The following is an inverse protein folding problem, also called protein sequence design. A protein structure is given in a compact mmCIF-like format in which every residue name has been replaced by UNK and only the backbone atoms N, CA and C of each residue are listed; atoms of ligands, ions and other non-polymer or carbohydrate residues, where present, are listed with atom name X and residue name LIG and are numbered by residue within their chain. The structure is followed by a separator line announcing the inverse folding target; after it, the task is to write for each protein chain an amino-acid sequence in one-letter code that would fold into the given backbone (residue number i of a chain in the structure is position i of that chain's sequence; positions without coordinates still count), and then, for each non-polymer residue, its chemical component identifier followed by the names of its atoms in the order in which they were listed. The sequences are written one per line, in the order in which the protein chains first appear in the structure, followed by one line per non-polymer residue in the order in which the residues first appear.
data_IF_754718035747
#
_entry.id   IF_754718035747
#
_cell.length_a   1.000
_cell.length_b   1.000
_cell.length_c   1.000
_cell.angle_alpha   90.00
_cell.angle_beta   90.00
_cell.angle_gamma   90.00
#
_symmetry.space_group_name_H-M   'P 1'
#
loop_
_entity.id
_entity.type
_entity.pdbx_description
1 polymer ?
#
# COMPACT_ATOMS: atom_id res chain seq x y z
N UNK A 1 12.25 37.86 -0.89
CA UNK A 1 11.35 36.95 -0.30
C UNK A 1 10.22 37.84 0.37
N UNK A 2 9.20 37.08 -0.06
CA UNK A 2 8.17 36.90 0.14
C UNK A 2 7.51 35.86 0.77
N UNK A 3 7.49 35.89 1.72
CA UNK A 3 6.54 34.60 2.30
C UNK A 3 4.98 34.04 1.72
N UNK A 4 5.04 33.73 0.42
CA UNK A 4 3.77 33.13 0.09
C UNK A 4 3.60 31.69 1.33
N UNK A 5 2.85 32.29 2.00
CA UNK A 5 1.99 30.99 3.33
C UNK A 5 1.35 30.18 2.24
N UNK A 6 0.61 29.29 2.56
CA UNK A 6 0.26 28.03 2.12
C UNK A 6 -1.02 28.66 1.84
N UNK A 7 -1.85 28.75 2.39
CA UNK A 7 -2.80 30.09 2.77
C UNK A 7 -3.14 30.64 1.10
N UNK A 8 -2.10 31.41 0.60
CA UNK A 8 -2.77 32.44 -0.17
C UNK A 8 -2.14 31.69 -1.74
N UNK A 9 -2.09 30.47 -1.55
CA UNK A 9 -1.40 29.84 -2.90
C UNK A 9 -3.36 28.69 -2.73
N UNK A 10 -3.29 28.36 -1.71
CA UNK A 10 -5.09 28.00 -1.92
C UNK A 10 -6.13 28.45 -2.45
N UNK A 11 -6.41 29.79 -1.78
CA UNK A 11 -7.17 30.89 -1.96
C UNK A 11 -7.32 31.70 -3.46
N UNK A 12 -6.07 31.79 -4.62
CA UNK A 12 -6.48 31.94 -5.44
C UNK A 12 -7.18 31.12 -6.54
N UNK A 13 -7.07 29.94 -6.08
CA UNK A 13 -7.87 28.77 -6.66
C UNK A 13 -9.91 28.63 -6.20
N UNK A 14 -10.03 29.95 -5.85
CA UNK A 14 -11.68 29.88 -5.42
C UNK A 14 -12.29 28.90 -6.12
N UNK A 15 -12.61 29.04 -7.19
CA UNK A 15 -13.30 28.47 -7.88
C UNK A 15 -13.49 26.84 -8.27
N UNK A 16 -12.08 26.56 -7.82
CA UNK A 16 -11.87 24.78 -7.64
C UNK A 16 -11.91 24.17 -6.58
N UNK A 17 -12.53 24.60 -5.49
CA UNK A 17 -12.56 24.21 -3.93
C UNK A 17 -13.82 23.70 -4.17
N UNK A 18 -14.14 22.56 -4.36
CA UNK A 18 -15.35 21.52 -4.01
C UNK A 18 -15.33 21.57 -2.51
N UNK A 19 -16.20 22.44 -2.20
CA UNK A 19 -16.90 22.69 -0.66
C UNK A 19 -17.30 21.18 -0.06
N UNK A 20 -17.52 20.34 -1.48
CA UNK A 20 -18.03 18.87 -0.25
C UNK A 20 -16.88 18.54 0.49
N UNK A 21 -16.00 18.37 0.18
CA UNK A 21 -14.43 17.31 0.34
C UNK A 21 -13.34 17.46 0.58
N UNK A 22 -13.17 17.55 1.99
CA UNK A 22 -11.46 18.40 1.89
C UNK A 22 -10.35 17.35 1.93
N UNK A 23 -10.89 16.25 1.66
CA UNK A 23 -9.59 15.17 1.17
C UNK A 23 -9.00 15.49 -0.35
N UNK A 24 -10.30 15.40 -0.86
CA UNK A 24 -10.05 15.79 -2.57
C UNK A 24 -9.26 17.04 -2.65
N UNK A 25 -9.72 18.01 -2.09
CA UNK A 25 -8.90 19.44 -2.02
C UNK A 25 -7.68 19.53 -1.73
N UNK A 26 -7.55 18.58 -0.59
CA UNK A 26 -6.14 18.40 -0.32
C UNK A 26 -4.85 18.02 -1.61
N UNK A 27 -5.87 16.60 -2.04
CA UNK A 27 -4.77 15.84 -2.95
C UNK A 27 -5.12 16.74 -4.26
N UNK A 28 -5.66 17.26 -4.43
CA UNK A 28 -5.74 18.42 -5.89
C UNK A 28 -4.69 19.16 -5.79
N UNK A 29 -4.68 19.88 -4.53
CA UNK A 29 -3.85 21.07 -4.57
C UNK A 29 -1.85 20.95 -4.07
N UNK A 30 -1.94 19.21 -4.01
CA UNK A 30 -0.43 19.24 -4.05
C UNK A 30 -0.34 18.67 -5.41
N UNK A 31 -1.46 18.19 -6.00
CA UNK A 31 -0.99 17.81 -7.75
C UNK A 31 -0.97 19.60 -8.60
N UNK A 32 -1.91 20.22 -8.04
CA UNK A 32 -1.68 22.01 -8.70
C UNK A 32 -0.01 22.31 -8.33
N UNK A 33 0.29 22.59 -6.95
CA UNK A 33 1.39 22.96 -6.65
C UNK A 33 2.74 21.68 -7.28
N UNK A 34 2.10 20.68 -7.16
CA UNK A 34 3.45 19.60 -8.16
C UNK A 34 3.55 20.12 -9.78
N UNK A 35 2.55 20.61 -10.20
CA UNK A 35 2.08 20.90 -11.83
C UNK A 35 3.01 22.38 -11.78
N UNK A 36 2.87 23.46 -11.28
CA UNK A 36 3.70 24.45 -10.66
C UNK A 36 4.59 24.78 -10.95
N UNK A 37 5.48 23.78 -9.69
CA UNK A 37 6.63 23.56 -9.21
C UNK A 37 7.91 22.97 -10.44
N UNK A 38 7.84 21.79 -11.25
CA UNK A 38 7.77 21.34 -12.58
C UNK A 38 8.20 22.14 -13.57
N UNK A 39 6.80 22.66 -13.66
CA UNK A 39 6.64 23.89 -14.56
C UNK A 39 7.75 24.74 -14.63
N UNK A 40 7.80 26.05 -13.51
CA UNK A 40 8.45 27.06 -13.60
C UNK A 40 9.95 26.75 -12.28
N UNK A 41 10.06 25.60 -12.14
CA UNK A 41 11.19 25.21 -11.26
C UNK A 41 11.21 25.25 -9.90
N UNK A 42 10.44 25.58 -9.62
CA UNK A 42 9.96 25.98 -8.09
C UNK A 42 9.92 25.10 -7.08
N UNK A 43 10.59 25.26 -5.95
CA UNK A 43 10.89 24.33 -4.87
C UNK A 43 9.81 24.13 -3.63
N UNK A 44 8.34 24.45 -4.10
CA UNK A 44 7.73 24.72 -3.18
C UNK A 44 6.98 23.61 -2.29
N UNK A 45 6.91 22.59 -3.21
CA UNK A 45 6.48 20.87 -2.89
C UNK A 45 7.98 20.80 -1.66
N UNK A 46 8.87 20.84 -1.91
CA UNK A 46 10.10 20.47 -1.56
C UNK A 46 10.13 21.17 -0.07
N UNK A 47 10.02 22.49 0.19
CA UNK A 47 10.39 23.28 1.13
C UNK A 47 9.38 23.12 2.08
N UNK A 48 8.12 22.36 1.86
CA UNK A 48 6.91 22.31 2.45
C UNK A 48 6.06 20.63 2.92
N UNK A 49 7.48 19.98 2.29
CA UNK A 49 6.84 18.27 2.43
C UNK A 49 7.33 17.72 3.87
N UNK A 50 7.75 18.28 4.81
CA UNK A 50 8.18 18.15 6.23
C UNK A 50 6.67 18.29 6.78
N UNK A 51 6.29 19.97 6.40
CA UNK A 51 4.62 20.13 7.39
C UNK A 51 3.08 19.00 6.78
N UNK A 52 3.61 18.39 5.07
CA UNK A 52 2.58 18.03 4.94
C UNK A 52 2.54 16.49 5.39
N UNK A 53 3.53 15.84 5.81
CA UNK A 53 3.59 14.37 6.21
C UNK A 53 4.12 14.75 7.63
N UNK A 54 4.58 15.62 8.28
CA UNK A 54 4.05 15.27 9.95
C UNK A 54 2.63 15.81 10.44
N UNK A 55 1.97 16.03 9.88
CA UNK A 55 0.69 16.75 10.18
C UNK A 55 -0.40 15.86 9.79
N UNK A 56 -0.81 14.86 9.40
CA UNK A 56 -0.87 13.57 9.10
C UNK A 56 -1.46 12.49 9.59
N UNK A 57 -1.94 13.47 11.01
CA UNK A 57 -2.74 12.66 12.29
C UNK A 57 -3.66 11.85 11.87
N UNK A 58 -4.08 10.85 12.47
CA UNK A 58 -4.76 10.03 12.58
C UNK A 58 -6.37 10.02 13.63
N UNK A 59 -7.50 9.97 13.20
CA UNK A 59 -8.83 10.49 14.18
C UNK A 59 -9.95 9.47 13.48
N UNK A 60 -9.83 8.99 12.31
CA UNK A 60 -11.25 7.99 12.16
C UNK A 60 -11.10 7.22 11.21
N UNK A 61 -11.52 5.82 11.24
CA UNK A 61 -10.71 4.86 10.69
C UNK A 61 -11.24 5.03 8.84
N UNK A 62 -12.23 5.87 8.60
CA UNK A 62 -12.26 5.91 7.43
C UNK A 62 -10.68 7.09 6.68
N UNK A 63 -10.27 7.80 7.28
CA UNK A 63 -9.30 8.32 7.56
C UNK A 63 -7.51 8.09 6.98
N UNK A 64 -7.64 6.90 7.67
CA UNK A 64 -6.73 5.52 7.26
C UNK A 64 -6.50 5.59 5.06
N UNK A 65 -7.74 5.12 4.75
CA UNK A 65 -8.01 5.40 3.50
C UNK A 65 -7.48 6.78 2.66
N UNK A 66 -8.17 7.53 3.06
CA UNK A 66 -7.29 8.74 2.59
C UNK A 66 -5.80 9.37 2.50
N UNK A 67 -5.37 8.69 3.83
CA UNK A 67 -4.01 8.83 4.07
C UNK A 67 -3.28 8.02 2.86
N UNK A 68 -3.76 6.74 3.09
CA UNK A 68 -2.90 5.92 2.02
C UNK A 68 -2.77 6.63 0.79
N UNK A 69 -3.95 6.59 0.30
CA UNK A 69 -4.31 7.54 -1.16
C UNK A 69 -3.47 8.99 -0.58
N UNK A 70 -3.50 10.12 -0.05
CA UNK A 70 -2.28 10.77 0.05
C UNK A 70 -0.79 10.43 0.16
N UNK A 71 -0.52 9.97 0.90
CA UNK A 71 1.35 9.11 0.72
C UNK A 71 1.33 8.78 -0.19
N UNK A 72 0.34 7.58 -1.17
CA UNK A 72 0.76 7.21 -2.06
C UNK A 72 1.34 8.05 -3.41
N UNK A 73 0.20 9.36 -3.43
CA UNK A 73 0.34 10.37 -4.23
C UNK A 73 1.24 11.20 -4.27
N UNK A 74 2.08 11.28 -2.70
CA UNK A 74 2.96 11.95 -2.49
C UNK A 74 4.41 11.33 -3.31
N UNK A 75 4.71 10.31 -2.69
CA UNK A 75 5.14 9.19 -3.56
C UNK A 75 5.71 8.76 -4.63
N UNK A 76 4.53 9.06 -5.71
CA UNK A 76 4.79 8.42 -6.91
C UNK A 76 5.22 10.62 -7.54
N UNK A 77 4.09 11.45 -7.26
CA UNK A 77 4.99 12.60 -7.27
C UNK A 77 6.28 12.89 -6.95
N UNK A 78 6.74 12.71 -5.59
CA UNK A 78 8.26 12.66 -5.36
C UNK A 78 9.74 11.95 -6.73
N UNK A 79 8.70 10.97 -7.55
CA UNK A 79 9.61 10.17 -7.89
C UNK A 79 10.03 10.97 -9.74
N UNK A 80 8.80 11.53 -9.98
CA UNK A 80 8.90 12.25 -10.94
C UNK A 80 9.13 14.16 -10.97
N UNK A 81 9.48 14.35 -9.93
CA UNK A 81 9.47 15.78 -9.33
C UNK A 81 11.20 16.21 -10.10
N UNK A 82 11.07 17.19 -10.24
CA UNK A 82 12.75 18.04 -11.37
C UNK A 82 13.31 18.00 -10.48
N UNK A 83 13.81 18.30 -9.19
CA UNK A 83 14.70 18.59 -8.26
C UNK A 83 14.50 17.06 -7.35
N UNK A 84 15.36 15.83 -7.63
CA UNK A 84 16.29 15.02 -7.24
C UNK A 84 16.06 15.11 -5.43
N UNK A 85 16.53 16.22 -4.95
CA UNK A 85 16.66 16.60 -3.92
C UNK A 85 15.22 16.16 -2.63
N UNK A 86 13.95 16.17 -3.55
CA UNK A 86 12.72 15.90 -3.13
C UNK A 86 12.48 13.95 -2.19
N UNK A 87 13.30 13.50 -3.18
CA UNK A 87 13.50 11.86 -2.48
C UNK A 87 13.99 11.92 -1.20
N UNK A 88 15.33 12.47 -0.97
CA UNK A 88 15.74 12.76 0.17
C UNK A 88 14.95 12.92 1.21
N UNK A 89 14.41 14.08 1.05
CA UNK A 89 13.57 14.76 1.88
C UNK A 89 11.90 14.14 2.14
N UNK A 90 11.74 13.45 1.10
CA UNK A 90 10.64 12.68 1.20
C UNK A 90 10.79 11.33 2.28
N UNK A 91 11.93 10.84 1.89
CA UNK A 91 11.93 9.20 2.95
C UNK A 91 12.98 10.19 4.52
N UNK A 92 13.11 11.16 4.80
CA UNK A 92 13.11 11.39 5.60
C UNK A 92 12.00 12.13 6.28
N UNK A 93 11.10 12.90 5.81
CA UNK A 93 9.83 13.02 6.60
C UNK A 93 8.89 12.03 6.49
N UNK A 94 9.40 10.53 5.67
CA UNK A 94 8.44 9.68 6.31
C UNK A 94 8.49 8.66 7.52
N UNK A 95 10.05 9.03 8.17
CA UNK A 95 10.10 8.40 9.07
C UNK A 95 9.52 9.70 10.57
N UNK A 96 9.45 10.58 9.91
CA UNK A 96 8.53 11.35 11.27
C UNK A 96 7.12 11.47 10.95
N UNK A 97 6.60 10.57 9.90
CA UNK A 97 4.97 10.86 9.56
C UNK A 97 4.31 10.11 10.47
N UNK A 98 3.00 10.38 11.48
CA UNK A 98 2.54 9.38 12.05
C UNK A 98 1.75 8.68 11.67
N UNK A 99 1.63 8.58 9.96
CA UNK A 99 0.32 7.96 9.43
C UNK A 99 1.12 7.03 8.34
N UNK A 100 2.84 6.70 8.72
CA UNK A 100 3.25 6.07 7.30
C UNK A 100 2.82 4.27 7.22
N UNK A 101 2.06 3.95 8.54
CA UNK A 101 1.71 2.63 8.96
C UNK A 101 1.10 2.74 7.45
N UNK A 102 0.06 3.59 6.94
CA UNK A 102 -1.10 3.42 6.20
C UNK A 102 -0.51 3.34 4.52
N UNK A 103 0.97 3.72 4.18
CA UNK A 103 1.82 3.42 2.99
C UNK A 103 2.40 2.66 3.08
N UNK A 104 3.23 1.79 4.49
CA UNK A 104 3.66 0.64 4.33
C UNK A 104 3.10 -0.64 4.51
N UNK A 105 1.30 -0.24 4.93
CA UNK A 105 0.42 -1.88 4.53
C UNK A 105 0.18 -1.68 3.48
N UNK A 106 0.12 -2.95 2.76
CA UNK A 106 -0.45 -3.59 1.69
C UNK A 106 -1.82 -3.67 1.39
N UNK A 107 -2.28 -4.19 0.60
CA UNK A 107 -3.69 -3.40 0.18
C UNK A 107 -4.20 -5.14 -0.56
N UNK A 108 -4.70 -5.58 0.08
CA UNK A 108 -4.76 -7.14 -0.68
C UNK A 108 -6.34 -6.45 -1.68
N UNK A 109 -6.06 -6.22 -3.26
CA UNK A 109 -6.47 -6.23 -4.29
C UNK A 109 -7.27 -7.73 -4.58
N UNK A 110 -5.70 -8.82 -4.42
CA UNK A 110 -6.78 -10.39 -5.20
C UNK A 110 -8.38 -10.76 -4.33
N UNK A 111 -7.80 -10.20 -3.02
CA UNK A 111 -9.04 -10.77 -2.24
C UNK A 111 -10.42 -9.49 -2.39
N UNK A 112 -10.56 -8.80 -2.57
CA UNK A 112 -11.83 -8.32 -3.58
C UNK A 112 -11.62 -8.97 -4.99
N UNK A 113 -11.32 -9.17 -6.31
CA UNK A 113 -11.13 -9.74 -7.25
C UNK A 113 -11.72 -10.94 -7.28
N UNK A 114 -11.05 -11.86 -6.06
CA UNK A 114 -11.74 -13.19 -5.85
C UNK A 114 -13.20 -13.42 -5.46
N UNK A 115 -13.36 -12.21 -4.79
CA UNK A 115 -15.09 -11.98 -4.55
C UNK A 115 -15.88 -11.30 -5.55
N UNK A 116 -15.50 -10.95 -6.54
CA UNK A 116 -16.12 -10.81 -7.30
C UNK A 116 -16.65 -12.44 -8.68
N UNK A 117 -15.59 -13.32 -8.74
CA UNK A 117 -15.57 -14.71 -8.99
C UNK A 117 -17.10 -15.53 -8.66
N UNK A 118 -18.05 -15.18 -9.47
CA UNK A 118 -19.34 -16.07 -8.84
C UNK A 118 -19.85 -17.80 -8.98
N UNK A 119 -18.74 -18.02 -10.12
CA UNK A 119 -19.54 -19.20 -10.53
C UNK A 119 -17.77 -20.10 -10.40
N UNK A 120 -17.97 -21.36 -10.25
CA UNK A 120 -17.32 -22.49 -10.38
C UNK A 120 -16.23 -22.56 -11.39
N UNK A 121 -15.33 -22.28 -11.37
CA UNK A 121 -14.03 -22.24 -12.77
C UNK A 121 -12.98 -22.71 -11.91
N UNK A 122 -12.53 -24.02 -13.13
CA UNK A 122 -11.35 -24.21 -13.51
C UNK A 122 -10.11 -23.76 -14.04
N UNK A 123 -9.08 -23.71 -12.72
CA UNK A 123 -7.91 -23.25 -13.57
C UNK A 123 -6.39 -24.24 -13.19
N UNK A 124 -6.02 -24.15 -14.39
CA UNK A 124 -5.20 -25.35 -14.74
C UNK A 124 -3.84 -24.93 -14.11
N UNK A 125 -3.84 -23.56 -14.36
CA UNK A 125 -2.13 -23.17 -13.82
C UNK A 125 -2.37 -22.08 -12.54
N UNK A 126 -1.65 -21.25 -12.07
CA UNK A 126 -1.67 -20.24 -11.45
C UNK A 126 -1.67 -19.05 -11.84
N UNK A 127 -1.28 -19.40 -13.40
CA UNK A 127 -1.15 -17.61 -14.62
C UNK A 127 -2.76 -17.63 -14.86
N UNK A 128 -2.98 -18.40 -15.24
CA UNK A 128 -4.48 -18.43 -15.33
C UNK A 128 -5.45 -17.72 -14.53
N UNK A 129 -5.10 -18.34 -13.22
CA UNK A 129 -5.77 -17.73 -12.05
C UNK A 129 -5.61 -16.64 -11.88
N UNK A 130 -4.18 -16.03 -11.56
CA UNK A 130 -3.57 -14.57 -11.24
C UNK A 130 -4.01 -13.40 -12.68
N UNK A 131 -4.55 -13.84 -13.83
CA UNK A 131 -4.87 -13.43 -14.61
C UNK A 131 -6.01 -13.04 -14.90
N UNK A 132 -6.81 -13.75 -14.10
CA UNK A 132 -8.61 -13.16 -13.73
C UNK A 132 -8.76 -12.43 -12.33
N UNK A 133 -7.58 -12.59 -11.29
CA UNK A 133 -7.76 -11.65 -10.62
C UNK A 133 -6.79 -10.82 -10.88
N UNK A 134 -6.08 -10.76 -11.66
CA UNK A 134 -5.18 -9.05 -12.33
C UNK A 134 -6.34 -8.24 -13.02
N UNK A 135 -6.97 -8.77 -13.87
CA UNK A 135 -7.37 -8.14 -14.87
C UNK A 135 -8.54 -7.39 -14.13
N UNK A 136 -8.44 -6.79 -12.76
CA UNK A 136 -9.39 -5.83 -12.08
C UNK A 136 -8.89 -3.98 -12.40
N UNK A 137 -8.07 -4.26 -13.30
CA UNK A 137 -7.51 -2.56 -13.63
C UNK A 137 -8.41 -1.40 -13.05
N UNK A 138 -9.51 -2.16 -13.16
CA UNK A 138 -10.67 -0.91 -13.51
C UNK A 138 -11.64 -1.25 -12.48
N UNK A 139 -11.97 -2.05 -11.63
CA UNK A 139 -12.79 -2.36 -10.65
C UNK A 139 -13.28 -0.45 -9.98
N UNK A 140 -14.35 -0.26 -10.39
CA UNK A 140 -14.71 1.23 -9.51
C UNK A 140 -14.66 1.00 -8.00
N UNK A 141 -13.64 1.24 -7.39
CA UNK A 141 -14.04 1.22 -5.95
C UNK A 141 -15.39 1.59 -5.46
N UNK A 142 -16.07 1.14 -4.29
CA UNK A 142 -17.70 1.11 -4.07
C UNK A 142 -17.31 0.78 -2.51
N UNK A 143 -18.61 1.55 -1.76
CA UNK A 143 -18.65 1.12 -0.30
C UNK A 143 -18.41 -0.24 0.02
N UNK A 144 -18.26 -1.52 -0.54
CA UNK A 144 -17.95 -2.92 -0.13
C UNK A 144 -16.86 -2.73 0.19
N UNK A 145 -16.21 -2.28 -1.26
CA UNK A 145 -14.51 -1.95 -0.64
C UNK A 145 -13.67 -1.58 0.08
N UNK A 146 -14.72 -0.40 0.32
CA UNK A 146 -14.10 0.09 1.58
C UNK A 146 -14.20 -0.50 3.40
N UNK A 147 -15.37 -0.90 3.16
CA UNK A 147 -15.89 -2.08 4.04
C UNK A 147 -14.59 -2.91 4.48
N UNK A 148 -14.43 -3.72 3.21
CA UNK A 148 -12.94 -4.58 3.25
C UNK A 148 -12.00 -3.91 3.43
N UNK A 149 -11.70 -3.00 2.95
CA UNK A 149 -9.89 -1.87 3.34
C UNK A 149 -10.16 -1.93 4.74
N UNK A 150 -11.77 -1.38 5.11
CA UNK A 150 -11.96 -1.00 7.48
C UNK A 150 -11.42 -2.40 7.79
N UNK A 151 -12.21 -3.83 7.23
CA UNK A 151 -11.76 -4.73 7.78
C UNK A 151 -10.55 -5.15 8.26
N UNK A 152 -9.63 -5.06 7.21
CA UNK A 152 -7.90 -5.48 6.99
C UNK A 152 -7.73 -4.62 8.10
N UNK A 153 -7.82 -3.08 8.57
CA UNK A 153 -7.10 -2.20 8.98
C UNK A 153 -7.52 -2.09 10.23
N UNK A 154 -8.90 -2.62 10.85
CA UNK A 154 -9.52 -2.76 12.18
C UNK A 154 -9.25 -4.07 12.74
N UNK A 155 -9.42 -5.12 12.27
CA UNK A 155 -9.43 -6.70 12.36
C UNK A 155 -8.01 -7.10 12.52
N UNK A 156 -6.81 -6.04 12.19
CA UNK A 156 -5.82 -6.10 12.56
C UNK A 156 -5.28 -5.69 14.33
N UNK A 157 -6.23 -4.54 14.39
CA UNK A 157 -6.23 -4.46 15.84
C UNK A 157 -6.87 -5.22 17.14
N UNK A 158 -8.01 -5.66 16.46
CA UNK A 158 -8.81 -6.44 16.96
C UNK A 158 -8.98 -8.03 17.78
N UNK A 159 -8.22 -8.69 16.77
CA UNK A 159 -8.55 -9.92 17.03
C UNK A 159 -7.58 -10.58 17.86
N UNK A 160 -7.56 -10.19 18.95
CA UNK A 160 -7.02 -10.43 20.15
C UNK A 160 -7.79 -10.98 20.78
N UNK A 161 -9.38 -10.12 20.77
CA UNK A 161 -10.26 -10.17 21.57
C UNK A 161 -11.64 -10.82 20.58
N UNK A 162 -12.28 -11.77 20.76
CA UNK A 162 -13.78 -12.16 20.03
C UNK A 162 -14.37 -11.32 20.52
N UNK A 163 -14.97 -10.06 20.33
CA UNK A 163 -15.97 -9.35 20.33
C UNK A 163 -17.15 -9.81 20.03
N UNK A 164 -17.86 -10.17 20.77
CA UNK A 164 -19.47 -10.56 21.20
C UNK A 164 -20.46 -9.78 20.14
N UNK A 165 -19.60 -9.08 19.41
CA UNK A 165 -20.63 -8.05 18.46
C UNK A 165 -20.21 -8.65 16.76
N UNK A 166 -21.22 -8.45 16.13
CA UNK A 166 -20.70 -8.77 14.59
C UNK A 166 -20.16 -8.17 13.84
N UNK A 167 -19.25 -7.97 13.22
CA UNK A 167 -17.84 -7.24 13.20
C UNK A 167 -18.59 -6.61 11.89
N UNK A 168 -18.86 -7.76 11.12
CA UNK A 168 -19.65 -6.79 9.69
C UNK A 168 -20.77 -6.01 9.91
N UNK A 169 -21.65 -6.02 11.14
CA UNK A 169 -22.67 -5.03 11.22
C UNK A 169 -22.37 -3.86 12.04
N UNK A 170 -20.69 -3.71 12.99
CA UNK A 170 -20.17 -2.78 13.10
C UNK A 170 -19.64 -1.70 11.96
N UNK A 171 -19.18 -2.58 11.36
CA UNK A 171 -18.33 -2.06 10.21
C UNK A 171 -19.76 -0.69 9.43
N UNK A 172 -20.77 -1.65 9.20
CA UNK A 172 -21.58 -0.87 8.32
C UNK A 172 -22.33 0.29 9.11
N UNK A 173 -22.92 0.25 10.82
CA UNK A 173 -23.05 1.17 11.23
C UNK A 173 -21.85 2.61 11.27
N UNK A 174 -20.64 2.07 11.18
CA UNK A 174 -19.49 3.31 11.06
C UNK A 174 -19.85 4.00 9.92
N UNK A 175 -20.61 3.23 8.44
CA UNK A 175 -20.41 4.16 7.39
C UNK A 175 -22.17 4.39 7.21
N UNK A 176 -23.03 3.66 7.42
CA UNK A 176 -24.78 4.26 7.75
C UNK A 176 -25.06 4.76 8.73
N UNK A 177 -24.36 5.19 10.03
CA UNK A 177 -24.82 5.03 11.44
C UNK A 177 -24.26 6.82 11.84
N UNK A 178 -22.94 6.60 11.31
CA UNK A 178 -22.77 7.92 11.70
C UNK A 178 -23.49 9.87 11.46
N UNK A 179 -23.71 9.20 10.53
CA UNK A 179 -24.89 10.86 9.72
C UNK A 179 -25.77 10.41 8.70
N UNK A 180 -26.49 10.76 8.45
CA UNK A 180 -27.08 10.75 7.70
C UNK A 180 -26.21 11.09 5.47
N UNK A 181 -25.09 11.89 5.87
CA UNK A 181 -24.49 12.42 4.81
C UNK A 181 -23.17 11.32 4.58
N UNK A 182 -23.09 10.53 5.57
CA UNK A 182 -21.62 10.14 5.70
C UNK A 182 -21.25 8.95 4.78
N UNK A 183 -22.76 8.35 4.52
CA UNK A 183 -22.91 7.36 2.90
C UNK A 183 -22.87 8.05 2.08
N UNK A 184 -23.13 8.95 1.73
CA UNK A 184 -23.32 9.82 0.22
C UNK A 184 -21.44 10.69 0.01
N UNK A 185 -21.53 11.24 1.25
CA UNK A 185 -19.38 11.32 1.36
C UNK A 185 -18.54 10.45 1.26
N UNK A 186 -18.76 9.11 1.62
CA UNK A 186 -18.02 8.11 1.29
C UNK A 186 -18.23 7.23 -0.17
N UNK A 187 -19.40 7.63 -0.50
CA UNK A 187 -19.85 7.25 -1.92
C UNK A 187 -19.34 7.77 -3.12
N UNK A 188 -19.05 9.14 -3.14
CA UNK A 188 -18.83 10.44 -3.61
C UNK A 188 -17.33 10.10 -4.01
N UNK A 189 -16.01 10.09 -2.59
CA UNK A 189 -15.12 9.59 -2.64
C UNK A 189 -14.49 8.16 -3.09
N UNK A 190 -15.45 7.43 -3.34
CA UNK A 190 -15.29 6.00 -3.82
C UNK A 190 -14.81 6.39 -5.55
N UNK A 191 -14.91 7.51 -6.15
CA UNK A 191 -15.15 7.84 -7.48
C UNK A 191 -13.90 8.70 -7.76
N UNK A 192 -13.17 8.77 -7.10
CA UNK A 192 -12.11 9.24 -6.72
C UNK A 192 -10.91 8.13 -6.65
N UNK A 193 -11.25 6.78 -5.80
CA UNK A 193 -9.98 6.40 -5.48
C UNK A 193 -9.49 5.43 -7.09
N UNK A 194 -8.35 4.96 -6.68
CA UNK A 194 -7.98 4.17 -8.44
C UNK A 194 -7.24 3.49 -7.57
N UNK A 195 -6.48 1.97 -9.17
CA UNK A 195 -5.89 1.21 -8.67
C UNK A 195 -4.24 1.70 -7.82
N UNK A 196 -4.21 2.88 -8.71
CA UNK A 196 -2.98 3.59 -8.14
C UNK A 196 -2.25 4.39 -6.21
N UNK A 197 -3.53 4.60 -5.82
CA UNK A 197 -4.13 4.77 -4.80
C UNK A 197 -3.22 3.45 -3.94
N UNK A 198 -3.49 2.15 -4.43
CA UNK A 198 -3.32 0.90 -3.82
C UNK A 198 -1.58 0.35 -3.94
N UNK A 199 -1.13 0.99 -4.92
CA UNK A 199 0.30 0.80 -5.22
C UNK A 199 1.26 0.10 -3.94
N UNK A 200 1.57 -0.84 -4.42
CA UNK A 200 2.47 -1.38 -3.10
C UNK A 200 3.89 -0.96 -2.53
N UNK A 201 4.06 -0.57 -1.51
CA UNK A 201 5.36 -0.02 -1.03
C UNK A 201 6.70 -0.29 -1.32
N UNK A 202 6.39 -1.61 -1.42
CA UNK A 202 7.90 -1.93 -2.05
C UNK A 202 8.20 -1.66 -3.53
N UNK A 203 6.93 -1.45 -4.73
CA UNK A 203 7.20 -0.89 -5.90
C UNK A 203 7.57 0.18 -5.58
N UNK A 204 6.86 1.08 -4.88
CA UNK A 204 7.03 2.80 -4.70
C UNK A 204 8.69 2.78 -4.36
N UNK A 205 9.07 1.90 -3.36
CA UNK A 205 10.51 2.57 -3.09
C UNK A 205 11.82 1.74 -3.50
N UNK A 206 11.67 0.83 -4.36
CA UNK A 206 12.08 0.15 -5.44
C UNK A 206 12.38 1.32 -6.21
N UNK A 207 11.31 2.11 -7.14
CA UNK A 207 11.96 3.25 -7.99
C UNK A 207 12.33 4.34 -7.35
N UNK A 208 12.43 4.82 -5.83
CA UNK A 208 13.20 5.44 -5.38
C UNK A 208 14.49 5.43 -5.37
N UNK A 209 14.88 3.91 -4.93
CA UNK A 209 16.11 3.80 -4.87
C UNK A 209 16.35 3.46 -6.10
N UNK A 210 15.79 3.06 -7.34
CA UNK A 210 16.63 2.52 -8.54
C UNK A 210 16.98 4.30 -8.52
N UNK A 211 16.13 5.14 -8.60
CA UNK A 211 16.67 6.97 -8.84
C UNK A 211 17.33 7.08 -8.33
N UNK A 212 17.48 6.47 -6.71
CA UNK A 212 18.95 7.36 -5.76
C UNK A 212 20.62 6.40 -6.78
N UNK A 213 19.90 5.52 -6.97
CA UNK A 213 21.37 4.71 -7.63
C UNK A 213 21.88 5.59 -9.12
N UNK A 214 20.57 5.40 -10.13
CA UNK A 214 20.65 6.33 -11.27
C UNK A 214 21.75 8.00 -10.94
N UNK A 215 21.21 8.49 -10.03
CA UNK A 215 21.82 9.95 -9.70
C UNK A 215 23.14 9.90 -9.03
N UNK A 216 23.35 8.61 -8.46
CA UNK A 216 24.67 8.49 -7.22
C UNK A 216 24.03 8.90 -6.44
N UNK A 217 23.42 9.25 -5.65
CA UNK A 217 23.30 9.90 -4.28
C UNK A 217 22.95 8.88 -3.06
N UNK A 218 24.08 9.35 -2.27
CA UNK A 218 24.01 8.52 -1.11
C UNK A 218 24.41 9.14 0.16
N UNK A 219 24.11 9.21 0.95
CA UNK A 219 24.58 9.56 2.97
C UNK A 219 24.34 8.13 3.90
N UNK A 220 24.86 8.40 4.66
CA UNK A 220 24.71 7.39 5.54
C UNK A 220 23.53 7.66 6.66
N UNK A 221 22.98 8.58 6.39
CA UNK A 221 21.55 9.09 7.38
C UNK A 221 20.10 8.21 6.09
N UNK A 222 20.25 8.18 4.65
CA UNK A 222 19.27 8.02 3.78
C UNK A 222 19.21 6.53 3.88
N UNK A 223 20.53 6.03 4.29
CA UNK A 223 20.72 4.35 4.17
C UNK A 223 20.31 4.08 5.30
N UNK A 224 20.29 4.36 6.39
CA UNK A 224 19.73 4.14 7.32
C UNK A 224 18.41 4.01 7.38
N UNK A 225 17.48 5.43 7.11
CA UNK A 225 16.62 5.38 7.40
C UNK A 225 15.63 4.31 6.08
N UNK A 226 16.39 4.11 4.86
CA UNK A 226 16.07 3.04 3.91
C UNK A 226 15.89 1.56 4.61
N UNK A 227 16.82 1.42 5.46
CA UNK A 227 17.23 -0.17 6.15
C UNK A 227 15.83 -0.15 7.38
N UNK A 228 15.62 0.77 8.01
CA UNK A 228 14.55 0.91 9.09
C UNK A 228 13.29 0.70 8.41
N UNK A 229 12.86 1.44 7.32
CA UNK A 229 11.46 1.69 6.45
C UNK A 229 11.86 0.02 6.66
N UNK A 230 12.49 -0.84 5.50
CA UNK A 230 12.31 -2.17 5.47
C UNK A 230 12.32 -3.05 6.21
N UNK A 231 13.01 -2.90 7.34
CA UNK A 231 12.67 -3.61 8.59
C UNK A 231 11.14 -3.36 9.29
N UNK A 232 10.74 -1.77 9.45
CA UNK A 232 9.47 -2.01 9.79
C UNK A 232 8.52 -2.20 8.59
N UNK A 233 8.47 -2.44 7.38
CA UNK A 233 7.59 -2.66 6.40
C UNK A 233 7.59 -4.20 6.76
N UNK A 234 8.85 -4.78 6.93
CA UNK A 234 8.71 -6.27 6.48
C UNK A 234 7.93 -6.93 8.40
N UNK A 235 8.67 -6.16 8.82
CA UNK A 235 7.62 -6.77 11.02
C UNK A 235 5.86 -6.26 10.44
N UNK A 236 5.15 -5.20 9.58
CA UNK A 236 4.09 -5.38 9.39
C UNK A 236 3.60 -6.53 8.51
N UNK A 237 4.47 -6.81 7.28
CA UNK A 237 3.61 -7.87 6.70
C UNK A 237 4.10 -8.99 7.44
N UNK A 238 5.35 -9.60 8.21
CA UNK A 238 4.65 -10.76 9.03
C UNK A 238 3.65 -10.59 9.84
N UNK A 239 2.84 -9.19 10.50
CA UNK A 239 2.17 -9.57 11.87
C UNK A 239 0.51 -9.40 10.49
N UNK A 240 0.15 -9.23 9.77
CA UNK A 240 -0.47 -9.26 8.73
C UNK A 240 -0.61 -10.29 8.24
N UNK A 241 0.39 -11.27 8.04
CA UNK A 241 0.12 -12.63 7.61
C UNK A 241 -0.41 -13.76 8.85
N UNK A 242 0.35 -13.39 10.08
CA UNK A 242 0.19 -14.17 10.86
C UNK A 242 -1.73 -14.04 11.47
N UNK A 243 -2.21 -12.54 11.81
CA UNK A 243 -2.97 -12.15 11.90
C UNK A 243 -4.31 -12.86 10.69
N UNK A 244 -3.94 -12.83 9.33
CA UNK A 244 -4.33 -13.42 8.15
C UNK A 244 -4.76 -14.76 8.44
N UNK A 245 -3.60 -15.54 8.68
CA UNK A 245 -3.82 -17.33 9.24
C UNK A 245 -4.51 -17.34 10.55
N UNK A 246 -4.75 -16.39 11.57
CA UNK A 246 -5.49 -16.64 12.65
C UNK A 246 -7.22 -16.66 12.03
N UNK A 247 -7.03 -15.42 11.88
CA UNK A 247 -8.66 -15.04 11.16
C UNK A 247 -9.65 -16.32 10.42
N UNK A 248 -8.69 -17.15 9.00
CA UNK A 248 -8.92 -18.20 8.75
C UNK A 248 -9.20 -19.35 9.62
N UNK A 249 -8.27 -19.62 10.20
CA UNK A 249 -8.50 -20.80 11.46
C UNK A 249 -9.88 -20.67 12.09
N UNK A 250 -10.34 -19.53 12.64
CA UNK A 250 -10.89 -19.31 13.48
C UNK A 250 -12.40 -19.03 12.32
N UNK A 251 -12.26 -18.43 11.57
CA UNK A 251 -13.65 -18.30 10.74
C UNK A 251 -14.13 -19.49 10.17
N UNK A 252 -13.22 -20.12 9.41
CA UNK A 252 -13.37 -20.83 8.57
C UNK A 252 -12.88 -22.58 8.67
N UNK A 253 -12.41 -22.43 10.28
CA UNK A 253 -12.06 -24.10 10.39
C UNK A 253 -11.02 -24.84 9.56
N UNK A 254 -9.98 -23.42 8.96
CA UNK A 254 -9.07 -24.21 7.84
C UNK A 254 -7.51 -24.63 8.45
N UNK A 255 -6.95 -25.84 8.00
CA UNK A 255 -6.18 -26.03 8.53
C UNK A 255 -4.64 -25.34 7.84
N UNK A 256 -3.95 -25.23 8.65
CA UNK A 256 -2.59 -24.28 8.03
C UNK A 256 -2.00 -25.13 6.71
N UNK A 257 -1.92 -26.16 7.02
CA UNK A 257 -1.37 -27.05 5.85
C UNK A 257 -2.18 -27.46 5.06
N UNK A 258 -3.75 -26.82 4.75
CA UNK A 258 -4.46 -27.26 3.10
C UNK A 258 -3.93 -25.67 2.03
N UNK A 259 -3.36 -25.30 3.28
CA UNK A 259 -3.44 -23.69 2.32
C UNK A 259 -1.47 -23.62 1.80
N UNK A 260 -0.70 -24.82 2.08
CA UNK A 260 0.53 -24.84 1.51
C UNK A 260 0.52 -25.59 0.02
N UNK A 261 -0.94 -26.38 0.27
CA UNK A 261 -0.69 -27.09 -0.97
C UNK A 261 -1.93 -27.19 -2.09
N UNK A 262 -1.74 -25.64 -2.44
CA UNK A 262 -3.05 -25.43 -3.54
C UNK A 262 -2.26 -26.11 -5.04
N UNK A 263 -2.64 -27.41 -5.26
CA UNK A 263 -2.28 -27.70 -6.53
C UNK A 263 -3.83 -27.47 -7.71
N UNK A 264 -2.83 -27.34 -8.80
CA UNK A 264 -3.71 -27.23 -10.14
C UNK A 264 -3.93 -28.68 -11.27
N UNK A 265 -4.76 -28.88 -11.46
CA UNK A 265 -5.86 -28.02 -12.15
C UNK A 265 -6.84 -27.99 -10.40
N UNK A 266 -7.02 -26.56 -10.21
CA UNK A 266 -8.15 -26.02 -9.35
C UNK A 266 -9.31 -25.34 -9.53
N UNK A 267 -10.47 -25.55 -9.11
CA UNK A 267 -11.95 -25.46 -8.94
C UNK A 267 -11.77 -24.32 -8.26
N UNK A 268 -11.69 -22.93 -8.75
CA UNK A 268 -12.41 -22.15 -7.11
C UNK A 268 -14.19 -22.17 -7.21
N UNK A 269 -14.42 -22.35 -5.90
CA UNK A 269 -15.77 -22.51 -5.02
C UNK A 269 -15.75 -21.73 -4.17
N UNK A 270 -16.87 -21.34 -3.04
CA UNK A 270 -16.89 -20.93 -2.36
C UNK A 270 -15.93 -21.24 -0.67
N UNK A 271 -15.80 -22.52 -0.32
CA UNK A 271 -15.30 -23.68 0.34
C UNK A 271 -14.02 -23.26 0.12
N UNK A 272 -13.20 -22.65 -1.16
CA UNK A 272 -11.93 -22.78 -0.94
C UNK A 272 -11.18 -21.56 -1.51
N UNK A 273 -12.27 -20.43 -1.93
CA UNK A 273 -11.25 -18.84 -1.94
C UNK A 273 -10.48 -18.71 -0.98
N UNK A 274 -10.84 -18.82 0.13
CA UNK A 274 -9.89 -18.45 1.40
C UNK A 274 -8.77 -19.26 1.44
N UNK A 275 -8.55 -20.95 1.13
CA UNK A 275 -7.14 -21.18 1.07
C UNK A 275 -6.69 -20.47 -0.25
N UNK A 276 -7.23 -19.90 -1.42
CA UNK A 276 -6.65 -19.49 -2.73
C UNK A 276 -5.94 -17.93 -2.51
N UNK A 277 -7.10 -17.47 -1.54
CA UNK A 277 -6.91 -15.71 -1.03
C UNK A 277 -5.39 -16.26 -0.22
N UNK A 278 -5.61 -16.67 0.86
CA UNK A 278 -4.41 -17.28 1.98
C UNK A 278 -2.71 -17.21 0.62
N UNK A 279 -2.99 -18.07 0.08
CA UNK A 279 -1.74 -18.37 -1.21
C UNK A 279 -1.26 -17.39 -1.46
N UNK A 280 -2.18 -16.72 -2.08
CA UNK A 280 -2.02 -15.59 -3.15
C UNK A 280 -1.31 -14.24 -2.04
N UNK A 281 -1.88 -13.96 -1.25
CA UNK A 281 -1.25 -12.90 -0.11
C UNK A 281 -0.11 -13.25 0.41
N UNK A 282 0.49 -14.72 0.43
CA UNK A 282 1.60 -15.20 1.45
C UNK A 282 2.72 -15.21 0.07
N UNK A 283 2.17 -15.70 -0.89
CA UNK A 283 2.89 -14.98 -2.58
C UNK A 283 3.35 -13.97 -2.48
N UNK A 284 2.39 -13.49 -2.47
CA UNK A 284 2.95 -11.65 -2.75
C UNK A 284 3.56 -11.27 -1.96
N UNK A 285 3.26 -11.38 -0.94
CA UNK A 285 4.20 -10.56 0.57
C UNK A 285 5.42 -11.33 0.76
N UNK A 286 5.94 -12.10 -0.23
CA UNK A 286 7.14 -12.53 -0.10
C UNK A 286 7.78 -12.47 -1.25
N UNK A 287 7.34 -11.97 -2.32
CA UNK A 287 7.80 -11.65 -3.38
C UNK A 287 8.22 -10.19 -3.40
N UNK A 288 7.18 -9.29 -3.07
CA UNK A 288 7.27 -7.65 -2.81
C UNK A 288 8.37 -7.43 -1.84
N UNK A 289 8.37 -8.23 -0.32
CA UNK A 289 9.38 -8.48 0.46
C UNK A 289 10.99 -8.39 -0.09
N UNK A 290 11.11 -9.57 -0.96
CA UNK A 290 12.38 -10.10 -1.90
C UNK A 290 12.81 -9.21 -2.55
N UNK A 291 11.96 -8.64 -3.36
CA UNK A 291 12.63 -7.32 -4.50
C UNK A 291 13.23 -6.27 -3.65
N UNK A 292 12.00 -6.12 -2.39
CA UNK A 292 12.51 -4.53 -1.86
C UNK A 292 13.82 -4.82 -1.08
N UNK A 293 14.26 -6.25 -0.67
CA UNK A 293 15.10 -6.60 -0.19
C UNK A 293 16.64 -6.32 -0.56
N UNK A 294 16.51 -6.91 -1.99
CA UNK A 294 17.19 -6.65 -3.49
C UNK A 294 17.73 -5.47 -3.74
N UNK A 295 16.92 -4.96 -4.42
CA UNK A 295 16.83 -3.70 -4.47
C UNK A 295 17.66 -2.95 -3.90
N UNK A 296 17.07 -2.59 -2.17
CA UNK A 296 18.26 -2.12 -0.67
C UNK A 296 19.54 -2.47 -0.72
N UNK A 297 19.77 -3.35 -1.03
CA UNK A 297 21.06 -4.70 -1.20
C UNK A 297 22.07 -4.05 -2.25
N UNK A 298 21.63 -4.17 -3.57
CA UNK A 298 22.50 -3.49 -4.90
C UNK A 298 22.85 -2.28 -4.18
N UNK A 299 21.87 -1.34 -4.22
CA UNK A 299 21.97 0.21 -3.66
C UNK A 299 23.31 0.34 -2.50
N UNK A 300 23.15 -0.27 -1.54
CA UNK A 300 24.16 -0.69 -0.29
C UNK A 300 25.70 -1.13 -0.62
N UNK A 301 25.63 -1.69 -1.70
CA UNK A 301 26.58 -2.47 -2.60
C UNK A 301 27.37 -1.87 -3.37
N UNK A 302 26.66 -0.82 -3.83
CA UNK A 302 27.08 -0.09 -5.05
C UNK A 302 28.10 1.27 -3.93
N UNK A 303 27.38 1.06 -3.04
CA UNK A 303 28.43 2.48 -1.88
C UNK A 303 29.11 1.85 -0.99
N UNK A 304 29.50 0.53 -0.68
CA UNK A 304 30.78 -0.36 0.10
C UNK A 304 30.13 -0.32 1.63
N UNK A 305 28.61 -0.36 1.69
CA UNK A 305 28.05 -0.69 3.12
C UNK A 305 27.69 -1.75 3.23
N UNK A 306 28.47 -2.56 3.95
CA UNK A 306 28.60 -3.92 3.95
C UNK A 306 27.84 -4.09 5.66
N UNK A 307 28.04 -3.59 5.90
CA UNK A 307 27.33 -3.73 7.93
C UNK A 307 25.72 -3.52 7.54
N UNK A 308 25.53 -3.04 6.83
CA UNK A 308 23.75 -2.88 6.67
C UNK A 308 23.03 -3.91 5.61
N UNK A 309 23.98 -4.67 4.58
CA UNK A 309 23.71 -5.54 3.97
C UNK A 309 23.86 -6.71 5.20
N UNK A 310 24.83 -7.38 5.73
CA UNK A 310 24.57 -7.75 6.33
C UNK A 310 23.84 -8.45 7.66
N UNK A 311 23.24 -6.87 8.53
CA UNK A 311 22.10 -6.81 9.14
C UNK A 311 20.08 -7.21 8.29
N UNK A 312 20.43 -6.90 6.92
CA UNK A 312 19.42 -7.16 6.21
C UNK A 312 19.23 -8.65 5.69
N UNK A 313 20.71 -9.71 5.43
CA UNK A 313 20.46 -10.83 5.46
C UNK A 313 20.31 -11.51 7.03
N UNK A 314 20.72 -11.29 8.38
CA UNK A 314 20.84 -11.75 9.10
C UNK A 314 19.69 -11.57 10.16
N UNK A 315 18.78 -10.09 10.02
CA UNK A 315 17.32 -9.89 11.01
C UNK A 315 16.34 -9.79 9.75
N UNK A 316 16.65 -9.71 8.40
CA UNK A 316 15.39 -9.38 7.49
C UNK A 316 14.46 -10.74 6.40
N UNK A 317 15.89 -11.10 5.87
CA UNK A 317 15.56 -12.29 5.17
C UNK A 317 15.25 -13.57 5.84
N UNK A 318 15.92 -13.81 7.03
CA UNK A 318 15.58 -14.86 8.41
C UNK A 318 13.96 -14.71 8.25
N UNK A 319 13.22 -13.64 8.11
CA UNK A 319 12.20 -13.28 8.32
C UNK A 319 11.34 -13.42 7.20
N UNK A 320 11.62 -13.40 5.98
CA UNK A 320 10.94 -13.80 4.98
C UNK A 320 10.59 -14.94 4.53
N UNK A 321 9.42 -16.17 3.89
CA UNK A 321 8.89 -17.28 3.86
C UNK A 321 9.00 -17.89 5.14
N UNK A 322 9.25 -17.53 6.03
CA UNK A 322 9.28 -18.53 7.44
C UNK A 322 7.84 -19.03 7.88
N UNK A 323 7.02 -18.77 6.82
CA UNK A 323 5.60 -19.94 6.78
C UNK A 323 5.09 -20.24 5.69
N UNK A 324 6.36 -20.03 4.45
CA UNK A 324 6.05 -20.16 2.82
C UNK A 324 5.21 -20.72 1.67
N UNK A 325 5.16 -19.89 0.58
CA UNK A 325 5.04 -20.64 -0.42
C UNK A 325 6.21 -19.76 -1.25
N UNK A 326 7.04 -20.53 -2.13
CA UNK A 326 7.40 -20.34 -3.76
C UNK A 326 7.27 -21.45 -4.37
N UNK A 327 7.19 -21.71 -5.78
CA UNK A 327 7.27 -20.75 -6.76
C UNK A 327 5.86 -20.86 -7.96
N UNK A 328 5.23 -20.51 -8.43
CA UNK A 328 4.86 -20.54 -9.67
C UNK A 328 5.49 -20.69 -10.84
N UNK A 329 5.65 -22.03 -11.33
CA UNK A 329 6.83 -22.43 -12.35
C UNK A 329 6.38 -20.78 -13.49
N UNK A 330 5.34 -20.02 -13.81
CA UNK A 330 5.23 -19.04 -14.43
C UNK A 330 4.53 -18.04 -13.77
N UNK A 331 5.01 -16.63 -14.08
CA UNK A 331 4.06 -15.20 -13.35
C UNK A 331 3.44 -14.68 -14.68
N UNK A 332 2.44 -14.44 -14.93
CA UNK A 332 1.78 -13.62 -16.16
C UNK A 332 2.50 -12.36 -16.16
N UNK A 333 2.06 -11.43 -17.35
CA UNK A 333 3.22 -10.66 -17.57
C UNK A 333 2.48 -9.19 -16.88
N UNK A 334 1.10 -8.88 -16.36
CA UNK A 334 0.46 -7.73 -15.70
C UNK A 334 0.85 -8.06 -14.45
N UNK A 335 0.88 -8.72 -13.70
CA UNK A 335 2.04 -9.26 -12.29
C UNK A 335 2.88 -8.41 -12.37
N UNK A 336 4.09 -8.67 -13.28
CA UNK A 336 5.11 -8.14 -13.81
C UNK A 336 5.37 -6.94 -13.68
N UNK A 337 4.64 -6.74 -14.53
CA UNK A 337 3.75 -4.72 -15.01
C UNK A 337 3.87 -4.26 -13.49
N UNK A 338 2.76 -4.87 -12.68
CA UNK A 338 2.20 -3.99 -11.50
C UNK A 338 3.58 -4.25 -10.74
N UNK A 339 4.35 -5.19 -10.27
CA UNK A 339 5.13 -5.36 -9.35
C UNK A 339 6.76 -4.49 -9.63
N UNK A 340 6.69 -4.69 -11.23
CA UNK A 340 7.74 -3.44 -11.69
C UNK A 340 9.03 -4.44 -11.95
N UNK A 341 8.70 -5.65 -12.46
CA UNK A 341 9.67 -6.81 -12.66
C UNK A 341 9.88 -6.64 -14.17
N UNK A 342 11.26 -6.91 -14.81
CA UNK A 342 11.29 -7.04 -16.07
C UNK A 342 11.50 -8.29 -16.52
#
# INVERSE_FOLDING_TARGET
MSHFKFYSAVFHFTHLINCANIYENIVESIKIIYICDNKDKSIYLLENLDQLLENLITFNFYDHLQKKRILTLIANLCYTYHDTKIIEKFLKSLMKCPSRFNLLKEYNQCRMSLNLIKTPKIYNNIGELLDEIGLTNNLGFSIPDVIDFLKETLEENYLITPLQMDFDEYLLDLIFKQSPNFPLLVQDHCRYINDIDFMSFSAILCSHIDKLIEKNIYNDELANNLYELLDEYIKIQVAQRKQLNLLYRIKYNANHEEAKKLEFPLTLTEPNKYTICLYIERFFNSMFSQRLCNELKEYLTQNNNTTLIQKIEEKIEVKIGKDIPPNPEFLPEFIKEKIGFQ
#
